data_IF_297913887003
#
_entry.id   IF_297913887003
#
_cell.length_a   1.000
_cell.length_b   1.000
_cell.length_c   1.000
_cell.angle_alpha   90.00
_cell.angle_beta   90.00
_cell.angle_gamma   90.00
#
_symmetry.space_group_name_H-M   'P 1'
#
loop_
_entity.id
_entity.type
_entity.pdbx_description
1 polymer ?
#
# COMPACT_ATOMS: atom_id res chain seq x y z
N UNK A 1 -5.77 13.39 -10.05
CA UNK A 1 -5.85 12.64 -8.77
C UNK A 1 -4.99 12.65 -7.94
N UNK A 2 -3.68 14.13 -8.17
CA UNK A 2 -2.84 14.01 -6.88
C UNK A 2 -3.27 14.53 -5.70
N UNK A 3 -4.45 15.30 -5.24
CA UNK A 3 -4.65 15.81 -4.33
C UNK A 3 -5.29 15.04 -3.10
N UNK A 4 -6.19 14.06 -3.51
CA UNK A 4 -6.40 12.82 -2.51
C UNK A 4 -5.59 11.89 -2.26
N UNK A 5 -4.64 11.50 -3.14
CA UNK A 5 -3.27 10.72 -2.18
C UNK A 5 -2.67 11.09 -1.78
N UNK A 6 -2.26 12.89 -1.88
CA UNK A 6 -1.44 13.34 -1.15
C UNK A 6 -2.21 13.50 0.75
N UNK A 7 -3.31 14.10 0.33
CA UNK A 7 -4.10 14.19 1.69
C UNK A 7 -3.98 12.83 2.62
N UNK A 8 -4.20 11.39 2.04
CA UNK A 8 -3.70 10.03 2.37
C UNK A 8 -2.47 9.78 3.00
N UNK A 9 -1.21 10.55 2.55
CA UNK A 9 0.08 10.12 2.52
C UNK A 9 -0.06 11.58 4.11
N UNK A 10 -0.81 12.48 3.79
CA UNK A 10 -0.35 13.11 5.20
C UNK A 10 -0.98 13.14 6.69
N UNK A 11 -2.26 12.21 6.22
CA UNK A 11 -3.16 11.20 7.10
C UNK A 11 -1.77 10.23 8.19
N UNK A 12 -1.31 9.28 7.03
CA UNK A 12 -0.54 8.58 7.42
C UNK A 12 0.92 8.86 8.01
N UNK A 13 1.04 10.35 7.63
CA UNK A 13 2.54 10.68 8.07
C UNK A 13 2.15 11.27 9.98
N UNK A 14 0.99 11.62 10.33
CA UNK A 14 0.70 12.35 11.12
C UNK A 14 0.14 11.12 12.02
N UNK A 15 -0.12 10.25 11.40
CA UNK A 15 -0.37 8.91 12.74
C UNK A 15 1.20 8.30 12.97
N UNK A 16 2.24 8.45 12.29
CA UNK A 16 3.05 7.72 12.51
C UNK A 16 3.50 8.13 13.34
N UNK A 17 3.83 9.64 13.05
CA UNK A 17 4.60 10.98 13.76
C UNK A 17 3.82 10.53 15.29
N UNK A 18 2.57 10.54 15.64
CA UNK A 18 1.91 10.48 16.83
C UNK A 18 2.37 9.52 17.93
N UNK A 19 2.68 8.24 16.98
CA UNK A 19 2.73 6.67 17.79
C UNK A 19 4.73 7.15 18.02
N UNK A 20 5.89 7.32 17.08
CA UNK A 20 6.67 7.42 17.33
C UNK A 20 6.59 8.31 18.32
N UNK A 21 6.17 9.59 18.75
CA UNK A 21 5.98 10.19 19.99
C UNK A 21 6.15 9.51 20.94
N UNK A 22 4.72 8.67 21.36
CA UNK A 22 4.55 7.60 22.45
C UNK A 22 5.39 7.05 22.40
N UNK A 23 6.15 5.94 21.36
CA UNK A 23 7.10 5.25 21.38
C UNK A 23 8.91 5.92 22.12
N UNK A 24 8.90 7.32 22.41
CA UNK A 24 10.12 7.86 22.39
C UNK A 24 9.70 8.20 23.29
N UNK A 25 8.12 8.86 24.15
CA UNK A 25 8.35 9.45 25.41
C UNK A 25 8.31 8.44 26.44
N UNK A 26 8.46 8.44 27.68
CA UNK A 26 8.54 7.78 28.79
C UNK A 26 7.56 8.00 29.97
N UNK A 27 6.68 7.83 30.26
CA UNK A 27 5.83 8.19 31.40
C UNK A 27 6.44 7.85 33.00
N UNK A 28 7.80 7.62 32.88
CA UNK A 28 8.31 7.49 34.25
C UNK A 28 9.07 8.06 34.37
N UNK A 29 9.82 8.77 33.44
CA UNK A 29 11.32 9.61 33.79
C UNK A 29 10.85 10.74 32.45
N UNK A 30 11.07 11.71 33.13
CA UNK A 30 10.99 13.23 32.10
C UNK A 30 11.92 13.54 31.19
N UNK A 31 12.45 12.21 30.39
CA UNK A 31 13.45 11.94 29.55
C UNK A 31 12.72 11.28 28.44
N UNK A 32 12.70 12.42 27.01
CA UNK A 32 12.61 11.36 26.21
C UNK A 32 12.98 10.71 25.85
N UNK A 33 13.66 9.36 25.08
CA UNK A 33 13.93 8.39 23.95
C UNK A 33 13.97 8.69 22.99
N UNK A 34 14.80 8.98 22.17
CA UNK A 34 14.96 8.72 20.92
C UNK A 34 15.32 7.10 20.44
N UNK A 35 14.18 6.72 19.45
CA UNK A 35 14.11 5.62 19.02
C UNK A 35 15.39 5.48 17.91
N UNK A 36 16.53 4.54 17.80
CA UNK A 36 17.44 4.13 16.83
C UNK A 36 16.70 4.32 15.42
N UNK A 37 17.54 4.44 14.50
CA UNK A 37 16.56 4.62 13.32
C UNK A 37 16.17 3.13 12.60
N UNK A 38 16.98 2.19 12.87
CA UNK A 38 17.00 0.58 12.61
C UNK A 38 16.08 -0.32 13.93
N UNK A 39 15.22 0.66 14.58
CA UNK A 39 14.05 0.23 15.84
C UNK A 39 13.76 -1.05 15.70
N UNK A 40 13.77 -1.85 16.44
CA UNK A 40 12.95 -3.34 16.39
C UNK A 40 11.71 -2.95 16.96
N UNK A 41 10.93 -3.49 16.70
CA UNK A 41 9.18 -3.94 17.16
C UNK A 41 9.21 -4.53 18.56
N UNK A 42 10.04 -5.59 18.49
CA UNK A 42 9.93 -6.15 19.59
C UNK A 42 10.87 -6.28 20.78
N UNK A 43 11.87 -5.40 20.54
CA UNK A 43 12.91 -4.93 21.83
C UNK A 43 12.27 -3.39 21.88
N UNK A 44 12.52 -2.27 21.00
CA UNK A 44 12.35 -0.97 21.03
C UNK A 44 11.20 -0.07 21.31
N UNK A 45 9.84 -0.51 20.76
CA UNK A 45 8.95 -0.24 21.01
C UNK A 45 8.04 -0.30 21.76
N UNK A 46 7.66 0.31 23.12
CA UNK A 46 6.83 0.39 23.88
C UNK A 46 5.30 -0.10 23.92
N UNK A 47 4.97 -0.82 25.01
CA UNK A 47 3.49 -1.25 24.78
C UNK A 47 2.42 -0.33 24.97
N UNK A 48 2.88 0.92 25.06
CA UNK A 48 1.67 1.93 24.87
C UNK A 48 1.68 2.81 23.44
N UNK A 49 2.47 2.84 22.58
CA UNK A 49 2.53 3.10 21.76
C UNK A 49 2.02 1.66 20.45
N UNK A 50 2.77 0.35 20.90
CA UNK A 50 2.13 -0.61 20.23
C UNK A 50 0.15 -0.61 20.03
N UNK A 51 -0.19 -0.39 21.46
CA UNK A 51 -1.97 -0.27 21.44
C UNK A 51 -2.08 0.59 20.69
N UNK A 52 -1.30 1.91 20.87
CA UNK A 52 -1.80 3.00 20.21
C UNK A 52 -1.97 2.75 18.86
N UNK A 53 -1.25 2.07 18.09
CA UNK A 53 -0.71 1.52 16.29
C UNK A 53 -1.88 0.43 16.44
N UNK A 54 -2.15 -0.10 17.09
CA UNK A 54 -2.99 -1.41 17.07
C UNK A 54 -4.54 -0.44 17.04
N UNK A 55 -4.32 0.13 17.58
CA UNK A 55 -6.07 0.83 17.78
C UNK A 55 -6.11 1.98 16.44
N UNK A 56 -5.17 2.56 15.79
CA UNK A 56 -5.32 3.01 14.53
C UNK A 56 -5.88 1.96 13.53
N UNK A 57 -5.03 0.69 13.37
CA UNK A 57 -5.58 -0.04 12.55
C UNK A 57 -7.10 -0.67 12.78
N UNK A 58 -7.82 -0.63 13.88
CA UNK A 58 -8.91 -1.11 14.48
C UNK A 58 -9.97 0.18 13.83
N UNK A 59 -9.68 1.10 14.13
CA UNK A 59 -10.22 2.35 13.67
C UNK A 59 -10.59 2.24 11.64
N UNK A 60 -9.49 2.16 11.28
CA UNK A 60 -9.25 1.93 9.75
C UNK A 60 -10.42 0.57 9.48
N UNK A 61 -10.34 -0.71 9.87
CA UNK A 61 -10.70 -1.93 10.23
C UNK A 61 -12.45 -1.74 10.05
N UNK A 62 -13.16 -0.47 10.59
CA UNK A 62 -14.84 -0.27 10.89
C UNK A 62 -15.16 0.04 9.66
N UNK A 63 -14.17 1.02 8.91
CA UNK A 63 -14.43 1.41 7.63
C UNK A 63 -15.36 0.75 6.94
N UNK A 64 -16.92 0.48 6.27
CA UNK A 64 -17.05 -0.32 5.60
C UNK A 64 -16.94 -0.46 4.25
N UNK A 65 -16.75 0.83 3.62
CA UNK A 65 -16.56 1.28 1.98
C UNK A 65 -14.99 0.56 2.01
N UNK A 66 -14.63 -0.51 0.83
CA UNK A 66 -13.48 -1.01 0.87
C UNK A 66 -12.14 -0.16 0.31
N UNK A 67 -12.82 0.45 -1.05
CA UNK A 67 -11.98 1.89 -1.34
C UNK A 67 -11.30 2.41 -0.34
N UNK A 68 -11.91 3.49 0.22
CA UNK A 68 -11.31 4.41 1.77
C UNK A 68 -10.65 3.09 2.61
N UNK A 69 -11.00 2.35 2.86
CA UNK A 69 -11.15 1.50 3.90
C UNK A 69 -9.39 1.34 3.24
N UNK A 70 -8.93 0.29 1.99
CA UNK A 70 -8.37 0.50 1.16
C UNK A 70 -7.23 1.48 1.36
N UNK A 71 -7.27 2.40 1.04
CA UNK A 71 -6.12 3.58 0.87
C UNK A 71 -5.71 4.02 2.35
N UNK A 72 -6.41 4.27 3.26
CA UNK A 72 -6.42 4.51 4.82
C UNK A 72 -5.53 3.21 5.19
N UNK A 73 -5.52 1.52 4.90
CA UNK A 73 -4.90 0.88 5.30
C UNK A 73 -3.32 0.53 4.81
N UNK A 74 -3.07 1.22 3.53
CA UNK A 74 -2.14 1.72 2.40
C UNK A 74 -1.17 3.00 3.50
N UNK A 75 -2.18 3.97 3.57
CA UNK A 75 -1.63 4.54 4.33
C UNK A 75 -0.66 4.97 5.48
N UNK A 76 -1.29 3.91 6.17
CA UNK A 76 -0.70 3.61 8.14
C UNK A 76 0.09 2.18 6.99
N UNK A 77 0.35 1.93 6.56
CA UNK A 77 1.53 0.67 6.15
C UNK A 77 3.24 1.05 6.73
N UNK A 78 3.50 2.12 6.94
CA UNK A 78 4.60 2.46 7.26
C UNK A 78 4.44 2.01 9.03
N UNK A 79 3.55 2.18 9.79
CA UNK A 79 2.66 1.69 10.68
C UNK A 79 3.01 0.35 11.48
N UNK A 80 2.89 -0.73 10.61
CA UNK A 80 3.29 -2.16 10.83
C UNK A 80 5.09 -1.84 11.74
N UNK A 81 5.78 -1.04 11.31
CA UNK A 81 7.13 -0.98 11.90
C UNK A 81 6.89 -1.08 13.34
N UNK A 82 6.03 -0.23 13.86
CA UNK A 82 5.93 -0.26 15.26
C UNK A 82 5.56 -1.85 15.80
N UNK A 83 4.82 -2.56 14.95
CA UNK A 83 4.12 -3.87 15.50
C UNK A 83 4.94 -5.31 15.32
N UNK A 84 5.92 -5.19 14.07
CA UNK A 84 6.20 -6.24 13.99
C UNK A 84 7.75 -6.08 13.22
N UNK A 85 8.87 -6.42 13.30
CA UNK A 85 10.12 -6.28 12.91
C UNK A 85 10.42 -6.84 11.57
N UNK A 86 9.79 -7.53 10.65
CA UNK A 86 9.31 -8.01 8.96
C UNK A 86 8.67 -7.08 8.79
N UNK A 87 8.98 -7.00 7.18
CA UNK A 87 8.03 -6.82 6.47
C UNK A 87 6.38 -6.73 6.39
N UNK A 88 5.33 -6.21 6.25
CA UNK A 88 4.43 -6.90 6.44
C UNK A 88 3.84 -7.22 5.10
N UNK A 89 4.26 -8.58 4.85
CA UNK A 89 4.28 -9.00 3.08
C UNK A 89 3.14 -9.62 3.35
N UNK A 90 2.38 -10.42 4.39
CA UNK A 90 1.24 -10.79 4.32
C UNK A 90 -0.16 -9.91 4.12
N UNK A 91 0.12 -8.68 4.54
CA UNK A 91 -0.94 -7.30 4.56
C UNK A 91 -1.04 -7.51 3.06
N UNK A 92 0.18 -6.51 2.75
CA UNK A 92 0.60 -6.36 0.86
C UNK A 92 -0.54 -7.13 0.40
N UNK A 93 -0.34 -8.95 0.40
CA UNK A 93 -0.60 -9.67 -0.42
C UNK A 93 -2.28 -9.62 -0.39
N UNK A 94 -3.13 -9.75 0.69
CA UNK A 94 -4.36 -9.40 1.36
C UNK A 94 -4.96 -8.17 0.40
N UNK A 95 -4.31 -7.16 0.29
CA UNK A 95 -4.54 -5.64 0.13
C UNK A 95 -4.53 -5.81 -1.51
N UNK A 96 -3.82 -6.35 -2.25
CA UNK A 96 -3.09 -6.91 -3.37
C UNK A 96 -4.60 -7.42 -3.92
N UNK A 97 -4.59 -8.63 -3.33
CA UNK A 97 -5.97 -9.16 -3.63
C UNK A 97 -7.54 -8.72 -3.54
N UNK A 98 -8.04 -7.66 -2.29
CA UNK A 98 -8.51 -6.96 -2.44
C UNK A 98 -8.61 -5.96 -3.61
N UNK A 99 -7.67 -5.37 -4.38
CA UNK A 99 -7.74 -4.02 -6.10
C UNK A 99 -8.59 -5.46 -7.03
N UNK A 100 -8.69 -6.85 -6.78
CA UNK A 100 -9.31 -7.27 -8.00
C UNK A 100 -10.79 -7.09 -7.84
N UNK A 101 -11.48 -6.96 -6.74
CA UNK A 101 -12.97 -6.68 -6.32
C UNK A 101 -13.20 -5.02 -6.59
N UNK A 102 -12.29 -4.31 -7.00
CA UNK A 102 -12.49 -2.96 -7.56
C UNK A 102 -13.52 -3.06 -9.09
N UNK A 103 -14.52 -2.46 -9.20
CA UNK A 103 -15.04 -2.27 -10.41
C UNK A 103 -14.55 -1.21 -11.31
N UNK A 104 -14.39 0.03 -10.97
CA UNK A 104 -13.81 0.53 -12.07
C UNK A 104 -12.45 0.42 -12.40
N UNK A 105 -11.99 -0.13 -13.39
CA UNK A 105 -10.98 -0.36 -13.96
C UNK A 105 -9.57 0.73 -13.73
N UNK A 106 -9.60 2.10 -13.87
CA UNK A 106 -9.30 3.24 -13.39
C UNK A 106 -8.96 3.57 -12.19
N UNK A 107 -9.90 3.35 -10.98
CA UNK A 107 -9.47 3.12 -9.46
C UNK A 107 -8.77 1.85 -9.14
N UNK A 108 -9.29 0.96 -9.94
CA UNK A 108 -8.58 -0.16 -9.46
C UNK A 108 -6.98 0.00 -10.02
N UNK A 109 -6.47 -0.18 -11.25
CA UNK A 109 -5.02 0.89 -11.63
C UNK A 109 -4.86 1.48 -10.43
N UNK A 110 -5.18 2.83 -9.92
CA UNK A 110 -4.49 3.50 -9.07
C UNK A 110 -4.18 2.93 -7.75
N UNK A 111 -4.89 2.08 -7.62
CA UNK A 111 -4.96 1.42 -6.07
C UNK A 111 -3.93 0.43 -5.96
N UNK A 112 -3.42 -0.25 -7.30
CA UNK A 112 -2.68 -1.54 -7.83
C UNK A 112 -0.96 -0.31 -7.69
N UNK A 113 -0.87 0.60 -8.18
CA UNK A 113 -0.17 0.96 -8.36
C UNK A 113 0.59 1.89 -6.73
N UNK A 114 -0.57 2.17 -6.46
CA UNK A 114 -0.35 2.64 -4.65
C UNK A 114 0.49 1.33 -4.18
N UNK A 115 -0.51 0.06 -3.83
CA UNK A 115 0.07 -1.08 -3.27
C UNK A 115 1.45 -1.23 -3.79
N UNK A 116 2.15 -1.28 -4.90
CA UNK A 116 3.34 -1.68 -5.73
C UNK A 116 4.13 -0.44 -5.08
N UNK A 117 3.76 1.19 -4.76
CA UNK A 117 4.82 2.39 -4.12
C UNK A 117 4.84 1.60 -2.71
N UNK A 118 4.04 1.05 -2.48
CA UNK A 118 4.06 0.22 -0.57
C UNK A 118 5.08 -0.61 -0.87
N UNK A 119 4.78 -1.73 -1.55
CA UNK A 119 5.90 -2.64 -1.12
C UNK A 119 6.99 -2.45 -1.77
N UNK A 120 7.74 -1.70 -2.55
CA UNK A 120 8.68 -1.40 -3.07
C UNK A 120 9.15 -0.49 -1.33
N UNK A 121 8.87 0.68 -1.22
CA UNK A 121 9.21 1.99 0.14
C UNK A 121 9.34 1.12 1.02
N UNK A 122 8.55 0.33 1.89
CA UNK A 122 8.50 -0.97 2.90
C UNK A 122 9.23 -2.28 2.84
N UNK A 123 10.20 -2.65 2.04
CA UNK A 123 10.71 -3.92 1.73
C UNK A 123 10.52 -5.21 1.62
N UNK A 124 8.92 -4.81 1.54
CA UNK A 124 8.31 -6.11 0.80
C UNK A 124 8.48 -6.72 -0.12
N UNK A 125 9.07 -5.16 -1.76
CA UNK A 125 9.24 -6.36 -2.48
C UNK A 125 11.01 -6.94 -1.89
N UNK A 126 11.70 -8.07 -2.12
CA UNK A 126 13.15 -9.11 -2.05
C UNK A 126 12.65 -9.34 -3.74
N UNK A 127 13.89 -9.86 -4.02
CA UNK A 127 14.68 -10.48 -5.40
C UNK A 127 14.06 -11.44 -5.78
N UNK A 128 13.57 -12.52 -4.81
CA UNK A 128 12.48 -13.52 -4.94
C UNK A 128 11.35 -13.33 -5.20
N UNK A 129 10.70 -12.53 -4.37
CA UNK A 129 9.59 -11.37 -4.24
C UNK A 129 8.97 -10.92 -5.94
N UNK A 130 8.18 -11.48 -6.54
CA UNK A 130 7.70 -10.40 -7.86
C UNK A 130 6.60 -9.95 -7.74
N UNK A 131 5.90 -9.48 -6.82
CA UNK A 131 4.69 -7.94 -6.11
C UNK A 131 4.75 -7.39 -7.13
N UNK A 132 5.60 -6.24 -7.63
CA UNK A 132 5.29 -5.62 -8.74
C UNK A 132 5.54 -6.13 -10.31
N UNK A 133 6.24 -7.25 -10.14
CA UNK A 133 5.70 -7.51 -11.83
C UNK A 133 3.75 -8.09 -11.92
N UNK A 134 3.98 -9.09 -10.73
CA UNK A 134 2.42 -9.30 -10.12
C UNK A 134 1.43 -8.58 -10.30
N UNK A 135 1.53 -7.01 -10.03
CA UNK A 135 0.57 -6.00 -10.05
C UNK A 135 0.52 -5.70 -11.64
N UNK A 136 2.13 -5.27 -12.19
CA UNK A 136 1.74 -5.32 -13.85
C UNK A 136 0.77 -6.02 -14.68
N UNK A 137 1.26 -7.50 -14.15
CA UNK A 137 0.55 -8.84 -14.72
C UNK A 137 -0.79 -8.49 -14.58
N UNK A 138 -1.58 -7.86 -13.35
CA UNK A 138 -2.95 -7.95 -13.22
C UNK A 138 -3.01 -6.43 -13.78
N UNK A 139 -2.72 -5.55 -13.98
CA UNK A 139 -2.79 -4.05 -14.99
C UNK A 139 -2.99 -4.23 -15.88
N UNK A 140 -2.14 -5.12 -16.57
CA UNK A 140 -2.01 -4.84 -17.92
C UNK A 140 -3.42 -5.13 -19.03
N UNK A 141 -4.50 -6.77 -18.67
CA UNK A 141 -5.62 -7.02 -19.10
C UNK A 141 -6.20 -6.10 -19.08
N UNK A 142 -6.72 -5.42 -17.44
CA UNK A 142 -7.41 -4.62 -17.28
C UNK A 142 -7.06 -3.22 -18.42
N UNK A 143 -5.84 -2.32 -18.66
CA UNK A 143 -5.63 -1.58 -19.55
C UNK A 143 -5.96 -1.56 -20.75
N UNK A 144 -5.94 -2.96 -21.30
CA UNK A 144 -6.21 -3.07 -22.54
C UNK A 144 -7.95 -3.33 -22.60
N UNK A 145 -8.50 -3.74 -21.98
CA UNK A 145 -9.27 -3.81 -22.18
C UNK A 145 -10.97 -2.86 -21.83
N UNK A 146 -10.02 -1.57 -20.90
CA UNK A 146 -10.22 -0.09 -20.98
C UNK A 146 -10.27 0.43 -22.87
N UNK A 147 -8.96 0.36 -23.19
CA UNK A 147 -8.49 0.79 -24.47
C UNK A 147 -9.31 -0.01 -25.69
N UNK A 148 -9.85 -1.26 -25.63
CA UNK A 148 -10.65 -1.64 -26.31
C UNK A 148 -12.02 -1.39 -26.63
N UNK A 149 -12.43 -0.17 -24.98
CA UNK A 149 -13.91 -0.29 -25.02
C UNK A 149 -14.02 1.58 -25.80
N UNK A 150 -12.12 2.10 -25.75
CA UNK A 150 -12.53 3.47 -26.62
C UNK A 150 -12.64 2.84 -27.87
N UNK A 151 -12.53 2.21 -28.51
CA UNK A 151 -11.94 1.91 -30.25
C UNK A 151 -12.80 2.46 -31.09
N UNK A 152 -13.38 3.63 -30.88
CA UNK A 152 -13.84 4.66 -32.20
C UNK A 152 -12.41 5.35 -32.40
N UNK A 153 -11.66 4.90 -32.00
CA UNK A 153 -10.26 5.50 -32.98
C UNK A 153 -9.06 4.17 -33.10
N UNK A 154 -9.09 4.09 -34.34
CA UNK A 154 -7.67 3.19 -35.28
C UNK A 154 -6.58 3.84 -35.24
N UNK A 155 -6.10 3.26 -34.69
CA UNK A 155 -4.22 3.71 -34.40
C UNK A 155 -3.85 4.70 -33.40
N UNK A 156 -3.68 3.57 -32.38
CA UNK A 156 -3.25 4.11 -30.92
C UNK A 156 -2.52 3.01 -30.88
N UNK A 157 -0.74 3.06 -31.50
CA UNK A 157 1.06 3.05 -31.44
C UNK A 157 1.16 2.29 -29.61
N UNK A 158 0.35 2.54 -28.67
CA UNK A 158 0.65 2.24 -27.14
C UNK A 158 -0.04 0.73 -27.25
N UNK A 159 -0.57 0.49 -27.85
CA UNK A 159 -1.14 -0.88 -28.56
C UNK A 159 -0.62 -1.94 -28.82
N UNK A 160 0.37 -1.40 -29.26
CA UNK A 160 2.02 -2.22 -30.33
C UNK A 160 2.24 -2.65 -29.61
N UNK A 161 2.99 -1.93 -28.53
CA UNK A 161 3.77 -2.16 -26.80
C UNK A 161 3.46 -2.59 -26.71
N UNK A 162 2.07 -3.24 -26.15
CA UNK A 162 1.38 -3.97 -25.13
C UNK A 162 1.87 -5.91 -25.63
N UNK A 163 1.39 -5.51 -26.93
CA UNK A 163 1.56 -7.14 -27.90
C UNK A 163 3.39 -7.79 -28.07
N UNK A 164 4.15 -6.17 -27.98
CA UNK A 164 5.70 -6.89 -28.09
C UNK A 164 5.88 -7.25 -26.86
N UNK A 165 5.71 -6.95 -26.06
CA UNK A 165 5.66 -7.69 -24.76
C UNK A 165 5.18 -9.26 -24.48
N UNK A 166 4.84 -9.65 -25.15
CA UNK A 166 4.51 -11.06 -25.21
C UNK A 166 2.96 -11.80 -24.56
N UNK A 167 2.39 -10.56 -24.46
CA UNK A 167 0.66 -10.56 -24.12
C UNK A 167 0.28 -10.80 -24.95
N UNK A 168 -0.27 -12.28 -25.03
CA UNK A 168 -0.87 -12.61 -26.84
C UNK A 168 -2.59 -12.82 -26.21
N UNK A 169 -3.34 -12.58 -27.15
CA UNK A 169 -4.92 -12.66 -26.79
C UNK A 169 -5.47 -13.34 -26.98
N UNK A 170 -4.73 -14.90 -26.94
CA UNK A 170 -4.99 -16.21 -26.48
C UNK A 170 -5.51 -16.85 -25.19
N UNK A 171 -5.23 -16.02 -23.84
CA UNK A 171 -5.02 -16.10 -22.38
C UNK A 171 -6.07 -15.22 -22.28
N UNK A 172 -7.39 -15.07 -22.46
CA UNK A 172 -8.70 -14.88 -22.06
C UNK A 172 -9.65 -16.07 -22.53
#
# INVERSE_FOLDING_TARGET
>A
NSFATDIIETVGRLVYDRILRKAEEDPKKNASRALPNDFKASRDVRLQAKNTCKNWFFKIATIREVVPRMYMELALFKCYRFLQDEPPTAQLERLMKMTRGIADPMAAAYMRMYVAKCAIAYGCETPDSKYTLRILQEFMPTYVGVLDETRDIDDDPAMAYVFRFGLRREEY
#
